data_IF_110676354809
#
_entry.id   IF_110676354809
#
_cell.length_a   1.000
_cell.length_b   1.000
_cell.length_c   1.000
_cell.angle_alpha   90.00
_cell.angle_beta   90.00
_cell.angle_gamma   90.00
#
_symmetry.space_group_name_H-M   'P 1'
#
loop_
_entity.id
_entity.type
_entity.pdbx_description
1 polymer ?
#
# COMPACT_ATOMS: atom_id res chain seq x y z
N UNK A 1 -6.07 0.87 -2.85
CA UNK A 1 -4.83 2.01 -2.98
C UNK A 1 -5.81 3.50 -2.75
N UNK A 2 -6.61 3.57 -3.86
CA UNK A 2 -7.54 4.73 -4.03
C UNK A 2 -8.35 4.95 -2.89
N UNK A 3 -8.97 3.97 -2.44
CA UNK A 3 -10.26 4.27 -1.34
C UNK A 3 -9.45 4.66 0.14
N UNK A 4 -7.69 3.80 0.08
CA UNK A 4 -6.80 4.11 1.57
C UNK A 4 -6.26 5.55 1.01
N UNK A 5 -6.41 6.32 0.33
CA UNK A 5 -5.49 7.26 0.05
C UNK A 5 -6.44 8.28 0.23
N UNK A 6 -7.59 7.98 0.47
CA UNK A 6 -9.28 9.11 0.69
C UNK A 6 -9.09 9.29 1.88
N UNK A 7 -8.95 8.33 2.81
CA UNK A 7 -9.11 8.43 4.19
C UNK A 7 -7.67 8.70 4.61
N UNK A 8 -6.62 8.78 4.20
CA UNK A 8 -5.66 9.06 4.47
C UNK A 8 -5.26 10.53 4.67
N UNK A 9 -5.93 11.27 3.12
CA UNK A 9 -5.61 12.69 2.92
C UNK A 9 -5.89 13.35 3.63
N UNK A 10 -7.03 12.97 4.19
CA UNK A 10 -8.17 13.33 5.73
C UNK A 10 -7.09 12.98 6.73
N UNK A 11 -6.44 12.25 7.19
CA UNK A 11 -6.08 11.72 8.51
C UNK A 11 -6.47 10.94 9.11
N UNK A 12 -7.50 10.12 7.90
CA UNK A 12 -8.41 9.09 8.62
C UNK A 12 -7.56 7.82 8.72
N UNK A 13 -6.94 7.40 9.99
CA UNK A 13 -6.20 6.20 9.18
C UNK A 13 -5.96 4.83 10.25
N UNK A 14 -6.93 5.47 11.37
CA UNK A 14 -7.38 4.13 12.38
C UNK A 14 -8.29 2.86 11.92
N UNK A 15 -9.69 3.01 11.16
CA UNK A 15 -10.50 2.41 10.31
C UNK A 15 -9.18 1.18 9.18
N UNK A 16 -8.88 1.47 8.60
CA UNK A 16 -7.61 1.46 7.88
C UNK A 16 -6.92 0.32 8.28
N UNK A 17 -5.93 0.68 9.49
CA UNK A 17 -5.55 -0.12 10.51
C UNK A 17 -6.24 -1.24 10.88
N UNK A 18 -7.91 -1.13 11.49
CA UNK A 18 -8.43 -2.58 12.22
C UNK A 18 -9.26 -3.11 11.11
N UNK A 19 -9.41 -2.63 10.02
CA UNK A 19 -9.92 -3.52 8.66
C UNK A 19 -8.89 -4.64 8.57
N UNK A 20 -7.61 -4.01 8.26
CA UNK A 20 -6.36 -4.38 7.65
C UNK A 20 -6.06 -5.98 8.78
N UNK A 21 -6.22 -5.30 9.86
CA UNK A 21 -5.28 -6.54 10.87
C UNK A 21 -7.06 -7.70 10.82
N UNK A 22 -7.74 -6.81 11.02
CA UNK A 22 -8.91 -8.07 11.08
C UNK A 22 -9.16 -8.64 9.96
N UNK A 23 -8.88 -8.58 8.55
CA UNK A 23 -8.91 -9.00 7.43
C UNK A 23 -7.30 -10.19 7.78
N UNK A 24 -6.09 -9.67 7.82
CA UNK A 24 -5.54 -10.48 7.98
C UNK A 24 -5.33 -11.71 8.94
N UNK A 25 -6.23 -11.91 10.15
CA UNK A 25 -6.46 -12.82 10.47
C UNK A 25 -7.77 -14.08 9.94
N UNK A 26 -8.95 -13.48 9.09
CA UNK A 26 -9.48 -13.88 8.34
C UNK A 26 -8.09 -14.49 6.92
N UNK A 27 -7.35 -13.76 6.50
CA UNK A 27 -6.46 -14.05 5.44
C UNK A 27 -5.93 -15.61 5.75
N UNK A 28 -5.42 -15.79 7.25
CA UNK A 28 -4.11 -16.75 7.89
C UNK A 28 -5.07 -18.07 7.62
N UNK A 29 -6.41 -17.87 8.51
CA UNK A 29 -7.51 -18.86 8.25
C UNK A 29 -7.95 -19.56 7.06
N UNK A 30 -8.55 -18.93 6.45
CA UNK A 30 -8.95 -19.49 4.94
C UNK A 30 -7.79 -19.99 4.33
N UNK A 31 -6.26 -19.04 3.99
CA UNK A 31 -4.95 -19.45 3.66
C UNK A 31 -5.00 -20.61 4.23
N UNK A 32 -5.10 -21.00 5.34
CA UNK A 32 -4.65 -22.58 6.02
C UNK A 32 -5.84 -23.38 5.72
N UNK A 33 -6.82 -23.28 5.54
CA UNK A 33 -8.14 -23.87 4.88
C UNK A 33 -7.78 -24.72 3.65
N UNK A 34 -7.34 -23.35 2.79
CA UNK A 34 -7.63 -23.40 1.38
C UNK A 34 -6.75 -24.20 0.43
N UNK A 35 -5.02 -24.46 0.94
CA UNK A 35 -3.73 -25.08 0.95
C UNK A 35 -4.04 -26.22 1.51
N UNK A 36 -4.43 -26.47 2.72
CA UNK A 36 -3.73 -27.70 3.68
C UNK A 36 -5.22 -28.53 4.13
N UNK A 37 -6.11 -27.92 4.23
CA UNK A 37 -7.83 -28.80 3.90
C UNK A 37 -8.05 -29.15 2.66
N UNK A 38 -8.10 -28.28 2.02
CA UNK A 38 -8.83 -28.87 -0.03
C UNK A 38 -7.92 -28.77 -0.58
N UNK A 39 -6.26 -28.93 0.03
CA UNK A 39 -5.29 -28.72 -1.02
C UNK A 39 -5.22 -28.41 -2.37
N UNK A 40 -5.69 -27.30 -2.43
CA UNK A 40 -5.58 -26.21 -3.61
C UNK A 40 -4.20 -25.83 -3.51
N UNK A 41 -3.31 -25.68 -2.96
CA UNK A 41 -1.59 -25.28 -3.14
C UNK A 41 -1.94 -24.25 -3.63
N UNK A 42 -0.86 -23.71 -4.66
CA UNK A 42 -0.49 -22.23 -4.92
C UNK A 42 -2.14 -21.39 -5.84
N UNK A 43 -2.83 -22.40 -6.50
CA UNK A 43 -4.13 -21.67 -6.68
C UNK A 43 -5.14 -21.26 -5.86
N UNK A 44 -5.10 -21.87 -4.19
CA UNK A 44 -6.02 -21.65 -3.30
C UNK A 44 -5.32 -20.44 -2.23
N UNK A 45 -3.79 -20.67 -2.55
CA UNK A 45 -3.29 -19.03 -1.83
C UNK A 45 -3.84 -17.96 -2.92
N UNK A 46 -3.69 -18.15 -3.84
CA UNK A 46 -3.85 -16.85 -4.58
C UNK A 46 -4.77 -16.06 -4.82
N UNK A 47 -5.88 -16.93 -4.67
CA UNK A 47 -7.55 -17.32 -4.52
C UNK A 47 -7.91 -16.26 -3.05
N UNK A 48 -6.92 -17.16 -2.05
CA UNK A 48 -7.53 -16.40 -0.63
C UNK A 48 -6.81 -14.97 -0.92
N UNK A 49 -6.13 -14.77 -1.16
CA UNK A 49 -5.28 -13.26 -1.09
C UNK A 49 -6.24 -12.05 -1.90
N UNK A 50 -6.93 -12.61 -3.11
CA UNK A 50 -7.29 -11.79 -3.99
C UNK A 50 -8.90 -11.72 -3.23
N UNK A 51 -9.56 -12.28 -2.53
CA UNK A 51 -10.67 -12.30 -1.65
C UNK A 51 -10.58 -11.68 -0.82
N UNK A 52 -9.08 -11.60 -0.16
CA UNK A 52 -8.63 -10.93 1.32
C UNK A 52 -8.64 -8.86 0.53
N UNK A 53 -8.17 -9.09 -0.26
CA UNK A 53 -8.13 -7.60 -0.93
C UNK A 53 -9.54 -6.91 -0.93
N UNK A 54 -10.69 -7.79 -1.59
CA UNK A 54 -11.81 -7.77 -2.07
C UNK A 54 -12.61 -7.27 -0.27
N UNK A 55 -12.15 -8.42 0.64
CA UNK A 55 -12.80 -7.84 2.07
C UNK A 55 -12.53 -6.81 2.63
N UNK A 56 -11.13 -5.75 2.43
CA UNK A 56 -10.47 -4.08 2.51
C UNK A 56 -11.43 -3.21 1.94
N UNK A 57 -11.23 -3.69 0.56
CA UNK A 57 -11.86 -2.85 -0.37
C UNK A 57 -13.40 -2.20 -0.16
N UNK A 58 -13.87 -4.05 -0.14
CA UNK A 58 -15.40 -3.19 0.54
C UNK A 58 -15.49 -2.74 1.88
N UNK A 59 -14.92 -3.37 2.57
CA UNK A 59 -14.93 -2.55 4.37
C UNK A 59 -14.19 -0.71 4.16
N UNK A 60 -13.64 -0.95 3.75
CA UNK A 60 -13.22 0.76 3.88
C UNK A 60 -14.49 1.35 2.96
N UNK A 61 -14.68 0.76 1.82
CA UNK A 61 -15.84 1.50 0.85
C UNK A 61 -16.62 1.81 1.78
N UNK A 62 -17.40 0.47 2.51
CA UNK A 62 -18.69 0.65 3.82
C UNK A 62 -18.47 1.50 4.52
N UNK A 63 -16.96 2.00 5.10
CA UNK A 63 -16.65 2.88 6.11
C UNK A 63 -17.01 4.09 5.64
N UNK A 64 -16.35 4.74 4.41
CA UNK A 64 -16.52 6.19 3.81
C UNK A 64 -18.27 6.27 3.68
N UNK A 65 -18.81 5.15 3.08
CA UNK A 65 -20.78 5.59 2.42
C UNK A 65 -20.99 5.92 4.04
N UNK A 66 -20.89 5.20 5.61
CA UNK A 66 -21.26 5.14 6.16
C UNK A 66 -20.93 6.33 7.30
N UNK A 67 -19.93 6.67 7.39
CA UNK A 67 -19.53 7.19 8.48
C UNK A 67 -19.55 9.10 8.33
N UNK A 68 -19.79 9.37 9.68
CA UNK A 68 -20.12 10.86 9.80
C UNK A 68 -19.42 11.58 8.93
N UNK A 69 -18.10 11.15 9.33
CA UNK A 69 -16.47 12.06 8.91
C UNK A 69 -16.59 12.02 7.51
N UNK A 70 -16.72 11.09 6.76
CA UNK A 70 -16.71 11.54 5.34
C UNK A 70 -17.91 11.76 4.57
N UNK A 71 -18.93 12.09 5.12
CA UNK A 71 -20.15 12.79 4.61
C UNK A 71 -19.95 14.06 3.76
N UNK A 72 -18.74 14.97 4.25
CA UNK A 72 -18.72 16.15 3.32
C UNK A 72 -17.94 15.87 1.99
N UNK A 73 -17.09 14.69 2.39
CA UNK A 73 -15.99 14.62 1.14
C UNK A 73 -16.30 13.62 0.04
N UNK A 74 -17.42 12.40 0.44
CA UNK A 74 -18.04 11.77 -0.13
C UNK A 74 -19.68 12.32 -0.67
N UNK A 75 -19.65 12.71 -1.83
CA UNK A 75 -21.32 12.88 -2.23
C UNK A 75 -21.65 11.98 -3.25
N UNK A 76 -21.44 10.40 -3.24
CA UNK A 76 -21.48 10.04 -4.22
C UNK A 76 -21.10 9.87 -5.36
N UNK A 77 -20.95 9.34 -6.61
CA UNK A 77 -20.22 9.44 -8.12
C UNK A 77 -21.05 10.39 -8.74
N UNK A 78 -19.30 11.23 -8.95
CA UNK A 78 -20.12 12.27 -10.17
C UNK A 78 -19.22 11.75 -11.43
N UNK A 79 -19.35 12.37 -12.77
CA UNK A 79 -18.26 12.64 -14.09
C UNK A 79 -17.32 13.72 -13.66
N UNK A 80 -17.66 14.36 -12.52
CA UNK A 80 -16.66 15.52 -12.36
C UNK A 80 -15.48 14.45 -11.67
N UNK A 81 -15.52 13.42 -11.56
CA UNK A 81 -14.19 12.37 -11.00
C UNK A 81 -13.19 12.09 -12.29
N UNK A 82 -13.73 12.27 -12.88
CA UNK A 82 -12.80 12.17 -14.30
C UNK A 82 -12.15 13.72 -15.15
N UNK A 83 -12.59 14.60 -14.67
CA UNK A 83 -11.83 15.89 -14.58
C UNK A 83 -10.49 15.94 -14.07
N UNK A 84 -9.37 16.83 -15.10
CA UNK A 84 -8.00 17.07 -14.40
C UNK A 84 -7.19 15.42 -14.46
N UNK A 85 -7.83 14.50 -15.50
CA UNK A 85 -7.15 12.94 -15.48
C UNK A 85 -5.57 13.48 -16.07
N UNK A 86 -5.12 13.89 -17.09
CA UNK A 86 -3.91 14.08 -17.81
C UNK A 86 -3.16 14.79 -16.60
N UNK A 87 -3.25 15.40 -16.15
CA UNK A 87 -2.34 16.22 -15.18
C UNK A 87 -2.30 14.96 -14.08
N UNK A 88 -3.11 14.25 -13.54
CA UNK A 88 -2.94 13.54 -12.44
C UNK A 88 -2.31 12.06 -13.15
N UNK A 89 -2.49 11.74 -14.48
CA UNK A 89 -1.67 10.91 -15.26
C UNK A 89 -0.50 11.38 -15.19
N UNK A 90 -0.10 12.46 -15.69
CA UNK A 90 1.68 12.97 -15.97
C UNK A 90 2.12 12.37 -14.36
N UNK A 91 2.01 12.85 -13.37
CA UNK A 91 1.86 12.98 -11.69
C UNK A 91 2.01 11.44 -11.54
N UNK A 92 1.28 10.74 -12.20
CA UNK A 92 1.12 9.80 -11.25
C UNK A 92 2.03 8.34 -12.10
N UNK A 93 2.31 8.72 -13.88
CA UNK A 93 3.52 7.92 -14.68
C UNK A 93 4.70 8.18 -14.05
N UNK A 94 5.22 9.30 -13.19
CA UNK A 94 6.34 9.60 -12.67
C UNK A 94 6.72 8.62 -11.27
N UNK A 95 5.79 8.68 -10.48
CA UNK A 95 5.67 7.71 -9.35
C UNK A 95 5.76 6.51 -9.78
N UNK A 96 4.58 5.76 -11.00
CA UNK A 96 4.77 4.20 -11.26
C UNK A 96 6.45 4.34 -11.88
N UNK A 97 6.67 5.21 -12.52
CA UNK A 97 8.53 4.83 -13.31
C UNK A 97 9.17 4.79 -12.36
N UNK A 98 8.68 5.69 -10.90
CA UNK A 98 10.10 5.37 -9.68
C UNK A 98 9.98 4.32 -9.15
N UNK A 99 8.35 3.70 -9.14
CA UNK A 99 8.74 2.65 -8.26
C UNK A 99 8.87 0.58 -8.67
N UNK A 100 8.58 1.30 -10.50
CA UNK A 100 8.86 0.12 -11.05
C UNK A 100 10.14 -0.09 -11.51
N UNK A 101 11.41 1.31 -11.50
CA UNK A 101 12.10 1.27 -11.49
C UNK A 101 13.37 0.53 -9.76
N UNK A 102 12.53 1.05 -8.86
CA UNK A 102 13.19 -0.13 -7.58
C UNK A 102 12.82 -1.17 -7.65
N UNK A 103 11.95 -1.74 -7.96
CA UNK A 103 11.54 -3.17 -7.59
C UNK A 103 12.24 -3.98 -8.94
N UNK A 104 12.11 -3.21 -10.38
CA UNK A 104 13.17 -3.80 -11.40
C UNK A 104 14.71 -3.60 -11.16
N UNK A 105 15.47 -3.13 -10.44
CA UNK A 105 16.69 -3.05 -9.68
C UNK A 105 16.64 -4.60 -8.81
N UNK A 106 15.55 -4.57 -7.94
CA UNK A 106 16.17 -5.49 -6.58
C UNK A 106 15.68 -7.05 -7.60
N UNK A 107 14.91 -7.46 -8.75
CA UNK A 107 14.90 -8.13 -9.52
C UNK A 107 16.05 -8.54 -10.54
N UNK A 108 16.66 -7.40 -10.94
CA UNK A 108 17.95 -7.82 -11.42
C UNK A 108 19.12 -8.15 -10.49
N UNK A 109 19.09 -7.65 -9.44
CA UNK A 109 20.10 -8.61 -8.82
C UNK A 109 19.59 -9.07 -8.14
N UNK A 110 18.80 -9.93 -8.07
CA UNK A 110 18.21 -11.89 -8.16
C UNK A 110 18.90 -12.61 -9.07
N UNK A 111 18.88 -11.97 -9.96
CA UNK A 111 18.95 -12.51 -11.50
C UNK A 111 20.36 -12.67 -11.46
N UNK A 112 20.96 -11.91 -11.49
CA UNK A 112 22.58 -11.48 -11.00
C UNK A 112 23.34 -12.87 -10.42
N UNK A 113 22.62 -12.44 -8.98
CA UNK A 113 23.14 -13.14 -7.66
C UNK A 113 22.73 -14.87 -8.03
N UNK A 114 21.48 -15.24 -9.37
CA UNK A 114 22.00 -16.42 -9.52
C UNK A 114 23.03 -16.82 -10.78
N UNK A 115 23.63 -16.00 -11.12
CA UNK A 115 24.80 -16.29 -12.27
C UNK A 115 25.79 -16.67 -11.62
N UNK A 116 26.25 -16.47 -10.31
CA UNK A 116 27.43 -16.51 -9.50
C UNK A 116 27.57 -18.08 -9.38
N UNK A 117 29.16 -18.03 -8.93
CA UNK A 117 29.53 -19.48 -9.08
C UNK A 117 28.67 -20.72 -8.18
N UNK A 118 28.41 -20.05 -7.01
CA UNK A 118 27.74 -20.40 -6.17
C UNK A 118 26.39 -20.10 -5.80
N UNK A 119 25.07 -20.04 -6.72
CA UNK A 119 24.15 -19.21 -6.82
C UNK A 119 22.62 -19.66 -5.37
N UNK A 120 22.98 -20.99 -4.91
CA UNK A 120 22.17 -21.63 -4.00
C UNK A 120 22.39 -20.59 -2.85
N UNK A 121 24.03 -20.12 -2.46
CA UNK A 121 24.20 -19.67 -1.18
C UNK A 121 23.98 -18.48 -1.36
N UNK A 122 24.35 -17.74 -2.59
CA UNK A 122 24.08 -16.65 -3.01
C UNK A 122 22.62 -15.84 -3.05
N UNK A 123 21.61 -16.40 -3.39
CA UNK A 123 20.50 -16.49 -3.32
C UNK A 123 19.86 -16.45 -1.93
N UNK A 124 20.32 -16.95 -1.67
CA UNK A 124 19.99 -17.70 0.25
C UNK A 124 20.37 -16.49 0.95
N UNK A 125 21.58 -15.91 1.12
CA UNK A 125 22.03 -14.70 1.78
C UNK A 125 21.61 -13.70 1.00
N UNK A 126 21.12 -13.54 -0.16
CA UNK A 126 20.46 -12.55 -0.60
C UNK A 126 19.26 -12.31 -0.34
N UNK A 127 18.48 -13.18 -0.15
CA UNK A 127 16.77 -13.68 0.39
C UNK A 127 16.73 -12.84 1.84
N UNK A 128 17.70 -13.66 2.68
CA UNK A 128 17.52 -12.73 4.30
C UNK A 128 17.98 -11.16 4.14
N UNK A 129 18.71 -10.73 3.49
CA UNK A 129 19.27 -9.31 3.45
C UNK A 129 17.63 -8.94 3.00
N UNK A 130 17.15 -9.04 1.84
CA UNK A 130 15.70 -9.02 1.49
C UNK A 130 15.07 -8.39 2.48
N UNK A 131 14.46 -9.75 2.99
CA UNK A 131 13.61 -10.07 4.08
C UNK A 131 13.87 -8.80 5.01
N UNK A 132 15.12 -8.70 5.72
CA UNK A 132 15.66 -7.73 6.80
C UNK A 132 15.12 -6.33 6.22
N UNK A 133 15.79 -5.77 4.57
CA UNK A 133 15.51 -4.75 4.48
C UNK A 133 14.19 -4.16 4.11
N UNK A 134 13.46 -5.17 3.46
CA UNK A 134 11.63 -5.22 3.57
C UNK A 134 10.94 -4.63 4.98
N UNK A 135 11.63 -5.72 6.08
CA UNK A 135 10.75 -4.82 7.36
C UNK A 135 10.73 -3.54 7.59
N UNK A 136 12.10 -3.05 7.42
CA UNK A 136 12.92 -1.88 7.83
C UNK A 136 11.92 -0.48 6.91
N UNK A 137 11.66 -1.37 5.57
CA UNK A 137 11.09 -0.30 4.60
C UNK A 137 9.20 -0.16 4.85
N UNK A 138 8.85 -1.34 5.45
CA UNK A 138 7.58 -1.27 5.96
C UNK A 138 7.27 0.10 7.09
N UNK A 139 8.67 0.39 7.77
CA UNK A 139 8.80 1.38 9.17
C UNK A 139 8.69 2.57 8.06
N UNK A 140 9.75 2.45 7.08
CA UNK A 140 9.77 4.10 6.21
C UNK A 140 8.84 4.17 5.29
N UNK A 141 7.87 3.30 5.14
CA UNK A 141 7.02 3.83 3.98
C UNK A 141 5.65 4.11 5.18
N UNK A 142 5.37 3.62 6.10
CA UNK A 142 4.78 4.53 7.49
C UNK A 142 4.78 5.90 7.73
N UNK A 143 5.79 6.28 7.83
CA UNK A 143 6.58 7.66 8.13
C UNK A 143 6.34 8.59 7.01
N UNK A 144 6.97 8.29 5.63
CA UNK A 144 6.48 8.55 4.31
C UNK A 144 4.58 8.46 4.17
N UNK A 145 4.37 8.30 4.40
CA UNK A 145 2.57 8.15 4.46
C UNK A 145 2.51 9.47 5.16
N UNK A 146 2.54 9.05 6.85
CA UNK A 146 2.45 10.46 7.65
C UNK A 146 2.70 11.78 7.14
N UNK A 147 4.05 11.94 6.61
CA UNK A 147 5.33 12.67 6.39
C UNK A 147 4.08 13.46 4.93
N UNK A 148 4.03 12.85 4.33
CA UNK A 148 2.80 13.04 2.80
C UNK A 148 1.85 13.38 2.99
N UNK A 149 0.74 12.70 3.83
CA UNK A 149 -0.64 13.50 4.39
C UNK A 149 -0.25 14.66 4.94
N UNK A 150 0.63 14.90 5.91
CA UNK A 150 0.32 16.33 6.14
C UNK A 150 1.59 17.51 5.85
N UNK A 151 2.20 17.30 4.88
CA UNK A 151 2.72 18.16 4.22
C UNK A 151 1.86 18.80 3.35
N UNK A 152 1.26 17.86 2.52
CA UNK A 152 0.50 18.07 1.49
C UNK A 152 -0.69 18.96 1.70
N UNK A 153 -1.51 18.50 3.20
CA UNK A 153 -2.38 19.51 3.68
C UNK A 153 -1.64 20.75 4.44
N UNK A 154 -1.14 20.90 4.99
CA UNK A 154 0.05 22.34 4.83
C UNK A 154 -0.43 22.91 3.89
N UNK A 155 0.70 22.64 2.84
CA UNK A 155 0.55 23.40 1.40
C UNK A 155 -0.57 23.41 1.06
N UNK A 156 -1.58 22.41 1.01
CA UNK A 156 -3.24 22.90 0.59
C UNK A 156 -3.53 23.88 1.27
N UNK A 157 -3.52 23.87 2.67
CA UNK A 157 -4.05 25.18 3.44
C UNK A 157 -3.08 26.63 2.98
N UNK A 158 -1.95 26.47 2.60
CA UNK A 158 -1.18 27.80 2.29
C UNK A 158 -0.42 28.13 3.57
N UNK A 159 -0.23 27.25 3.86
CA UNK A 159 0.72 27.50 5.61
C UNK A 159 2.59 26.70 5.35
N UNK A 160 3.23 27.42 4.23
CA UNK A 160 4.42 26.84 4.22
C UNK A 160 6.17 26.36 5.35
N UNK A 161 4.92 27.18 6.46
CA UNK A 161 6.14 26.87 7.80
C UNK A 161 5.46 25.65 8.59
N UNK A 162 3.96 25.55 8.55
CA UNK A 162 3.81 24.30 8.84
C UNK A 162 4.31 23.40 8.31
N UNK A 163 4.21 23.39 6.81
CA UNK A 163 4.40 22.42 5.70
C UNK A 163 5.88 22.06 6.00
N UNK A 164 7.09 22.36 6.16
CA UNK A 164 8.59 22.55 6.59
C UNK A 164 8.79 21.96 7.73
N UNK A 165 7.75 22.25 8.96
CA UNK A 165 8.01 21.72 10.09
C UNK A 165 6.87 20.69 10.25
N UNK A 166 6.27 19.97 8.86
CA UNK A 166 5.96 18.75 9.47
C UNK A 166 6.95 17.60 8.52
N UNK A 167 8.33 18.04 7.90
CA UNK A 167 8.88 17.14 7.17
C UNK A 167 9.91 16.91 8.76
N UNK A 168 10.05 17.31 9.50
CA UNK A 168 11.48 17.28 10.86
C UNK A 168 10.61 16.98 11.93
N UNK A 169 8.87 17.17 12.16
CA UNK A 169 8.33 16.03 13.49
C UNK A 169 8.00 14.74 13.33
N UNK A 170 7.94 14.52 12.28
CA UNK A 170 7.16 12.98 11.76
C UNK A 170 8.64 11.70 11.88
#
# INVERSE_FOLDING_TARGET
>A
FPIQKFLQSQSIVAPSAYISTATLFVHLLLSWVAVYKLGMGLLGASLVLSFSWWIIVVAQFLYIVMSERCRETWKGFSVQAFSGLPSFFKLSAASAVMLCLEFWYYQIVVLLAGLLENPELALDSLSICMTIVGWVFMISIGFNAAISVRVSNELGAGNPKSAAFSVIIV
#
